data_IF_115418597626
#
_entry.id   IF_115418597626
#
_cell.length_a   1.000
_cell.length_b   1.000
_cell.length_c   1.000
_cell.angle_alpha   90.00
_cell.angle_beta   90.00
_cell.angle_gamma   90.00
#
_symmetry.space_group_name_H-M   'P 1'
#
loop_
_entity.id
_entity.type
_entity.pdbx_description
1 polymer ?
#
# COMPACT_ATOMS: atom_id res chain seq x y z
N UNK A 1 -44.90 51.55 19.04
CA UNK A 1 -43.72 51.50 18.08
C UNK A 1 -42.24 51.07 19.58
N UNK A 2 -41.81 49.69 19.46
CA UNK A 2 -41.11 49.40 19.64
C UNK A 2 -40.44 48.21 20.01
N UNK A 3 -39.72 47.58 19.30
CA UNK A 3 -40.28 45.92 18.62
C UNK A 3 -39.14 44.92 20.19
N UNK A 4 -40.13 43.98 19.94
CA UNK A 4 -38.53 43.19 20.87
C UNK A 4 -37.27 42.01 20.22
N UNK A 5 -36.49 42.09 20.46
CA UNK A 5 -35.29 41.47 19.47
C UNK A 5 -35.91 40.27 19.17
N UNK A 6 -35.68 39.84 17.86
CA UNK A 6 -35.68 38.56 17.25
C UNK A 6 -34.59 37.52 17.95
N UNK A 7 -35.02 36.08 18.02
CA UNK A 7 -34.25 34.83 18.11
C UNK A 7 -33.24 35.04 17.22
N UNK A 8 -31.66 34.76 17.31
CA UNK A 8 -30.86 34.45 16.12
C UNK A 8 -30.80 33.00 16.33
N UNK A 9 -31.46 32.26 15.16
CA UNK A 9 -31.64 31.16 15.07
C UNK A 9 -30.76 30.77 14.18
N UNK A 10 -28.78 30.35 14.93
CA UNK A 10 -28.41 29.96 14.36
C UNK A 10 -28.19 28.90 13.60
N UNK A 11 -29.07 28.71 12.21
CA UNK A 11 -28.43 27.51 10.95
C UNK A 11 -27.21 27.27 11.49
N UNK A 12 -26.80 25.88 11.99
CA UNK A 12 -26.03 24.89 11.88
C UNK A 12 -25.85 24.71 10.40
N UNK A 13 -25.26 25.22 10.01
CA UNK A 13 -23.81 24.76 8.46
C UNK A 13 -24.19 22.87 8.57
N UNK A 14 -25.11 22.58 7.46
CA UNK A 14 -25.22 21.26 7.29
C UNK A 14 -23.66 20.78 7.63
N UNK A 15 -23.44 19.60 8.48
CA UNK A 15 -21.98 18.83 8.15
C UNK A 15 -22.28 18.39 6.75
N UNK A 16 -21.61 18.07 6.17
CA UNK A 16 -20.97 17.86 4.66
C UNK A 16 -21.09 16.31 4.77
N UNK A 17 -22.02 15.72 4.46
CA UNK A 17 -22.23 14.29 4.37
C UNK A 17 -20.65 13.81 4.46
N UNK A 18 -20.40 13.26 5.07
CA UNK A 18 -18.96 12.24 5.41
C UNK A 18 -18.90 11.29 4.17
N UNK A 19 -18.38 11.17 3.27
CA UNK A 19 -18.00 10.55 2.24
C UNK A 19 -17.14 9.12 2.24
N UNK A 20 -16.68 9.06 3.54
CA UNK A 20 -16.00 8.33 3.54
C UNK A 20 -16.53 7.32 4.77
N UNK A 21 -16.32 5.69 4.53
CA UNK A 21 -16.96 5.24 5.88
C UNK A 21 -15.87 4.10 6.26
N UNK A 22 -15.08 3.91 7.41
CA UNK A 22 -14.45 2.80 7.96
C UNK A 22 -15.57 2.08 8.86
N UNK A 23 -15.13 0.62 8.61
CA UNK A 23 -15.33 -0.28 9.26
C UNK A 23 -13.72 -1.10 9.92
N UNK A 24 -13.92 -1.74 11.16
CA UNK A 24 -13.09 -2.43 11.72
C UNK A 24 -14.13 -3.71 12.21
N UNK A 25 -13.47 -4.64 11.92
CA UNK A 25 -13.75 -5.80 11.92
C UNK A 25 -13.15 -7.30 11.41
N UNK A 26 -12.79 -8.37 12.21
CA UNK A 26 -12.02 -9.32 11.63
C UNK A 26 -10.62 -9.51 11.40
N UNK A 27 -9.88 -8.56 12.42
CA UNK A 27 -8.65 -8.06 11.93
C UNK A 27 -8.31 -7.29 11.49
N UNK A 28 -9.31 -6.50 10.09
CA UNK A 28 -9.13 -5.77 9.34
C UNK A 28 -9.49 -4.01 9.81
N UNK A 29 -9.43 -3.43 9.16
CA UNK A 29 -10.03 -2.03 8.79
C UNK A 29 -10.04 -1.42 7.14
N UNK A 30 -11.63 -1.64 7.02
CA UNK A 30 -11.99 -1.74 5.81
C UNK A 30 -12.75 0.07 5.38
N UNK A 31 -12.06 0.68 4.04
CA UNK A 31 -12.57 1.71 3.74
C UNK A 31 -12.92 1.67 2.46
N UNK A 32 -14.52 2.51 2.98
CA UNK A 32 -15.63 2.31 1.63
C UNK A 32 -15.48 4.36 1.35
N UNK A 33 -15.46 4.38 0.50
CA UNK A 33 -16.47 5.74 -0.27
C UNK A 33 -17.44 5.68 -1.17
N UNK A 34 -18.75 6.83 -0.74
CA UNK A 34 -19.76 6.99 -1.30
C UNK A 34 -19.75 7.68 -1.85
N UNK A 35 -20.01 7.20 -3.15
CA UNK A 35 -19.98 7.58 -4.74
C UNK A 35 -21.53 8.04 -5.22
N UNK A 36 -21.84 7.99 -6.61
CA UNK A 36 -22.90 8.12 -7.35
C UNK A 36 -23.64 6.45 -7.21
N UNK A 37 -22.63 5.37 -7.31
CA UNK A 37 -23.64 4.53 -7.37
C UNK A 37 -23.68 3.71 -6.29
N UNK A 38 -23.17 3.93 -4.98
CA UNK A 38 -23.37 3.78 -3.55
C UNK A 38 -21.82 3.68 -3.13
N UNK A 39 -22.00 3.07 -1.84
CA UNK A 39 -20.48 2.81 -1.15
C UNK A 39 -19.66 1.56 -1.74
N UNK A 40 -17.85 1.85 -2.13
CA UNK A 40 -17.85 0.67 -2.42
C UNK A 40 -16.44 0.54 -1.46
N UNK A 41 -15.97 -0.43 -1.75
CA UNK A 41 -14.77 -1.00 -0.80
C UNK A 41 -13.37 -0.16 -1.79
N UNK A 42 -12.30 0.51 -0.96
CA UNK A 42 -11.15 1.18 -2.07
C UNK A 42 -10.27 0.49 -0.87
N UNK A 43 -10.26 0.54 0.23
CA UNK A 43 -9.02 0.04 0.83
C UNK A 43 -9.64 -1.33 2.01
N UNK A 44 -8.22 -1.97 1.92
CA UNK A 44 -8.20 -2.80 3.62
C UNK A 44 -6.90 -2.88 3.79
N UNK A 45 -6.75 -2.90 5.14
CA UNK A 45 -5.60 -2.95 6.18
C UNK A 45 -5.73 -4.03 6.95
N UNK A 46 -5.03 -5.15 6.96
CA UNK A 46 -4.90 -6.02 8.38
C UNK A 46 -4.19 -5.76 8.89
N UNK A 47 -4.52 -5.59 10.08
CA UNK A 47 -3.88 -5.20 11.49
C UNK A 47 -2.50 -5.64 11.99
N UNK A 48 -3.08 -7.35 11.58
CA UNK A 48 -2.08 -8.01 12.50
C UNK A 48 -0.46 -8.00 11.58
N UNK A 49 -0.61 -7.80 10.26
CA UNK A 49 0.74 -7.88 9.18
C UNK A 49 0.94 -6.80 8.54
N UNK A 50 0.04 -5.40 8.79
CA UNK A 50 0.20 -4.22 8.11
C UNK A 50 0.03 -4.59 6.51
N UNK A 51 -0.54 -6.00 6.19
CA UNK A 51 -0.83 -5.73 4.42
C UNK A 51 -1.78 -4.36 4.00
N UNK A 52 -1.62 -3.46 2.77
CA UNK A 52 -2.48 -2.80 2.68
C UNK A 52 -2.85 -3.02 1.56
N UNK A 53 -4.46 -3.34 0.71
CA UNK A 53 -4.57 -3.17 -0.40
C UNK A 53 -5.40 -1.95 -0.83
N UNK A 54 -5.21 -1.36 -2.09
CA UNK A 54 -6.14 -0.61 -2.65
C UNK A 54 -6.54 -1.41 -3.77
N UNK A 55 -8.15 -0.92 -3.58
CA UNK A 55 -8.83 -1.27 -5.01
C UNK A 55 -8.81 0.01 -5.47
N UNK A 56 -9.65 0.30 -6.94
CA UNK A 56 -9.12 1.12 -8.30
C UNK A 56 -10.74 1.50 -8.26
N UNK A 57 -12.12 0.67 -7.74
CA UNK A 57 -12.94 0.69 -8.14
C UNK A 57 -13.93 -0.66 -8.17
N UNK A 58 -15.52 -0.33 -8.23
CA UNK A 58 -16.19 -1.27 -7.60
C UNK A 58 -16.42 -2.34 -8.52
N UNK A 59 -15.69 -2.74 -9.95
CA UNK A 59 -15.72 -2.93 -10.89
C UNK A 59 -13.94 -4.09 -10.63
N UNK A 60 -13.33 -3.54 -9.97
CA UNK A 60 -11.55 -4.24 -9.73
C UNK A 60 -11.99 -5.37 -8.77
N UNK A 61 -11.27 -6.14 -8.71
CA UNK A 61 -11.14 -7.37 -7.92
C UNK A 61 -9.77 -6.59 -7.17
N UNK A 62 -9.33 -7.45 -5.61
CA UNK A 62 -8.29 -7.21 -4.72
C UNK A 62 -7.52 -7.96 -5.01
N UNK A 63 -6.29 -6.85 -5.48
CA UNK A 63 -4.88 -6.60 -5.98
C UNK A 63 -3.78 -7.35 -4.91
N UNK A 64 -2.32 -7.26 -5.64
CA UNK A 64 -1.38 -6.55 -5.00
C UNK A 64 -1.82 -6.04 -3.19
N UNK A 65 -0.88 -6.27 -2.25
CA UNK A 65 -0.39 -5.37 -1.01
C UNK A 65 0.61 -4.69 -0.95
N UNK A 66 0.51 -3.94 -0.35
CA UNK A 66 1.66 -3.49 0.21
C UNK A 66 1.84 -3.33 1.52
N UNK A 67 2.60 -3.87 2.08
CA UNK A 67 3.52 -3.78 3.13
C UNK A 67 3.92 -2.63 3.84
N UNK A 68 3.16 -1.80 4.82
CA UNK A 68 3.31 -0.87 5.24
C UNK A 68 4.27 -0.56 6.16
N UNK A 69 4.47 -1.93 7.45
CA UNK A 69 6.05 -1.34 8.05
C UNK A 69 7.44 -1.93 6.85
N UNK A 70 8.42 -1.33 7.45
CA UNK A 70 9.62 -1.44 6.47
C UNK A 70 9.88 -3.31 7.06
N UNK A 71 10.83 -3.86 5.83
CA UNK A 71 11.13 -4.84 5.80
C UNK A 71 12.68 -4.85 5.75
N UNK A 72 13.48 -5.80 6.73
CA UNK A 72 14.46 -5.87 6.83
C UNK A 72 15.30 -7.09 7.34
N UNK A 73 16.17 -6.74 7.31
CA UNK A 73 17.36 -8.53 7.67
C UNK A 73 18.32 -8.05 8.89
N UNK A 74 18.34 -8.71 10.10
CA UNK A 74 19.25 -8.15 11.38
C UNK A 74 19.53 -9.86 11.29
N UNK A 75 20.52 -10.00 11.83
CA UNK A 75 20.91 -11.30 12.73
C UNK A 75 20.71 -12.48 11.86
N UNK A 76 20.50 -12.58 10.48
CA UNK A 76 20.02 -13.53 9.45
C UNK A 76 18.56 -13.91 9.68
N UNK A 77 17.89 -13.07 9.92
CA UNK A 77 16.51 -12.99 10.22
C UNK A 77 15.97 -12.06 8.97
N UNK A 78 14.58 -12.83 8.20
CA UNK A 78 14.00 -11.59 7.59
C UNK A 78 12.73 -11.18 9.02
N UNK A 79 12.85 -9.70 9.32
CA UNK A 79 11.76 -8.95 9.62
C UNK A 79 10.63 -8.25 9.31
N UNK A 80 9.54 -8.96 8.31
CA UNK A 80 9.04 -8.59 8.29
C UNK A 80 7.40 -8.78 8.68
N UNK A 81 6.05 -8.08 8.47
CA UNK A 81 4.91 -8.03 8.67
C UNK A 81 5.29 -7.56 10.09
N UNK A 82 3.93 -6.95 10.50
CA UNK A 82 3.80 -6.38 12.04
C UNK A 82 2.83 -6.16 12.48
N UNK A 83 2.03 -5.79 13.62
CA UNK A 83 0.71 -5.52 13.84
C UNK A 83 1.11 -4.18 14.10
N UNK A 84 -0.36 -3.68 13.98
CA UNK A 84 0.08 -2.33 13.72
C UNK A 84 -1.69 -1.75 14.54
N UNK A 85 -1.74 -0.36 15.16
CA UNK A 85 -2.61 0.21 16.20
C UNK A 85 -3.25 0.59 15.14
N UNK A 86 -4.31 1.32 14.67
CA UNK A 86 -4.90 1.91 13.78
C UNK A 86 -5.76 3.14 14.15
N UNK A 87 -6.11 4.49 13.67
CA UNK A 87 -6.98 5.34 14.30
C UNK A 87 -7.14 6.08 12.84
N UNK A 88 -8.30 6.87 12.85
CA UNK A 88 -8.13 7.78 11.59
C UNK A 88 -9.06 9.03 11.59
N UNK A 89 -9.32 9.91 10.91
CA UNK A 89 -10.18 10.96 10.47
C UNK A 89 -10.29 11.66 9.10
N UNK A 90 -11.03 12.28 8.96
CA UNK A 90 -11.46 12.69 7.39
C UNK A 90 -10.65 14.72 7.70
N UNK A 91 -9.81 14.54 6.66
CA UNK A 91 -9.59 16.25 6.32
C UNK A 91 -9.77 16.42 5.52
N UNK A 92 -11.01 17.57 5.28
CA UNK A 92 -11.41 17.92 3.91
C UNK A 92 -12.13 16.85 3.36
N UNK A 93 -11.62 17.21 2.29
CA UNK A 93 -12.36 15.41 0.90
C UNK A 93 -11.37 14.01 1.55
N UNK A 94 -10.34 14.07 2.50
CA UNK A 94 -9.53 12.96 2.42
C UNK A 94 -9.71 11.97 3.86
N UNK A 95 -9.44 10.73 3.64
CA UNK A 95 -9.44 9.68 4.97
C UNK A 95 -7.95 10.09 5.07
N UNK A 96 -7.21 10.07 6.49
CA UNK A 96 -6.28 9.71 7.29
C UNK A 96 -6.30 8.71 8.08
N UNK A 97 -5.57 7.54 7.79
CA UNK A 97 -5.37 6.36 8.73
C UNK A 97 -3.62 7.09 9.23
N UNK A 98 -4.11 6.85 10.81
CA UNK A 98 -2.46 7.28 11.84
C UNK A 98 -2.73 5.08 12.03
N UNK A 99 -0.89 5.12 12.27
CA UNK A 99 -0.67 3.84 12.28
C UNK A 99 0.53 3.58 12.68
N UNK A 100 0.63 2.66 13.93
CA UNK A 100 1.81 2.20 14.57
C UNK A 100 1.83 1.31 14.70
N UNK A 101 3.05 0.73 14.88
CA UNK A 101 3.62 -0.33 14.91
C UNK A 101 4.77 -1.07 15.25
N UNK A 102 5.30 -2.29 15.64
CA UNK A 102 6.84 -2.53 15.99
C UNK A 102 7.40 -3.65 14.94
N UNK A 103 8.28 -3.42 14.36
CA UNK A 103 9.01 -4.45 14.09
C UNK A 103 10.42 -4.94 13.94
N UNK A 104 10.65 -5.95 14.90
CA UNK A 104 12.07 -6.27 15.20
C UNK A 104 12.63 -5.21 15.86
N UNK A 105 12.36 -4.55 16.75
CA UNK A 105 12.76 -3.43 17.41
C UNK A 105 12.87 -2.15 16.40
N UNK A 106 12.25 -2.20 15.48
CA UNK A 106 12.14 -0.63 14.73
C UNK A 106 10.45 -0.47 15.03
N UNK A 107 10.22 0.72 15.37
CA UNK A 107 8.98 1.12 15.68
C UNK A 107 8.91 2.11 14.68
N UNK A 108 8.05 1.94 14.25
CA UNK A 108 7.36 2.66 12.50
C UNK A 108 5.89 3.82 13.62
N UNK A 109 5.85 4.92 12.52
CA UNK A 109 4.76 5.57 12.90
C UNK A 109 4.42 6.08 11.51
N UNK A 110 3.17 5.73 10.86
CA UNK A 110 2.83 6.32 9.12
C UNK A 110 1.48 7.16 9.72
N UNK A 111 1.80 8.14 8.24
CA UNK A 111 0.35 8.42 8.22
C UNK A 111 -0.20 7.93 6.34
N UNK A 112 -1.34 7.47 6.06
CA UNK A 112 -1.62 7.45 5.17
C UNK A 112 -2.95 8.02 4.92
N UNK A 113 -2.54 9.12 3.74
CA UNK A 113 -3.75 9.94 3.42
C UNK A 113 -4.40 9.48 1.93
N UNK A 114 -5.78 9.01 2.27
CA UNK A 114 -6.58 8.56 1.00
C UNK A 114 -7.37 9.73 0.06
N UNK A 115 -6.95 9.75 -1.05
CA UNK A 115 -7.77 10.88 -1.59
C UNK A 115 -9.26 10.26 -2.26
N UNK A 116 -9.95 11.16 -2.63
CA UNK A 116 -11.75 10.45 -3.43
C UNK A 116 -11.10 9.88 -4.50
N UNK A 117 -11.55 8.34 -4.77
CA UNK A 117 -11.28 7.85 -5.83
C UNK A 117 -11.83 8.69 -7.06
N UNK A 118 -11.10 8.87 -8.48
CA UNK A 118 -11.31 9.81 -9.64
C UNK A 118 -10.88 8.89 -10.52
N UNK A 119 -11.48 8.95 -11.72
CA UNK A 119 -10.67 8.32 -12.86
C UNK A 119 -9.97 6.80 -13.02
N UNK A 120 -11.51 6.10 -12.44
CA UNK A 120 -10.83 4.54 -12.55
C UNK A 120 -9.38 4.49 -11.56
N UNK A 121 -9.03 5.11 -10.38
CA UNK A 121 -8.02 5.22 -9.59
C UNK A 121 -8.31 5.50 -8.47
N UNK A 122 -7.28 4.92 -7.29
CA UNK A 122 -7.75 5.14 -6.01
C UNK A 122 -6.12 5.34 -5.23
N UNK A 123 -5.67 6.61 -4.85
CA UNK A 123 -4.74 7.42 -4.32
C UNK A 123 -4.35 7.37 -3.18
N UNK A 124 -3.08 6.84 -2.25
CA UNK A 124 -2.84 6.75 -0.79
C UNK A 124 -1.50 7.64 -0.73
N UNK A 125 -1.27 8.61 -0.35
CA UNK A 125 -0.12 9.57 0.29
C UNK A 125 0.56 8.78 1.64
N UNK A 126 1.83 7.84 1.80
CA UNK A 126 2.04 7.75 2.75
C UNK A 126 3.45 8.28 3.42
N UNK A 127 3.39 8.47 4.43
CA UNK A 127 4.81 9.17 4.99
C UNK A 127 4.94 8.06 6.46
N UNK A 128 6.38 7.68 6.52
CA UNK A 128 6.82 7.16 7.64
C UNK A 128 7.81 7.80 8.71
N UNK A 129 7.85 7.50 9.73
CA UNK A 129 8.98 7.89 10.40
C UNK A 129 9.29 6.38 11.53
N UNK A 130 10.92 6.12 11.71
CA UNK A 130 11.03 4.93 12.01
C UNK A 130 12.36 5.55 13.34
N UNK A 131 11.88 4.70 14.08
CA UNK A 131 12.64 4.98 15.67
C UNK A 131 12.86 3.49 15.67
N UNK A 132 14.32 3.32 16.69
CA UNK A 132 15.16 2.29 17.22
C UNK A 132 16.29 2.33 16.72
N UNK A 133 17.18 1.17 17.33
CA UNK A 133 18.57 0.87 16.45
C UNK A 133 18.65 -1.00 16.33
N UNK A 134 19.14 -1.06 15.51
CA UNK A 134 19.48 -2.24 14.25
C UNK A 134 20.57 -2.70 13.72
N UNK A 135 21.22 -3.34 14.13
CA UNK A 135 22.30 -3.86 13.11
C UNK A 135 22.00 -4.56 11.83
N UNK A 136 21.81 -3.90 10.96
CA UNK A 136 21.58 -4.57 9.46
C UNK A 136 22.50 -5.84 8.82
N UNK A 137 21.93 -6.85 8.17
CA UNK A 137 22.63 -7.62 8.04
C UNK A 137 23.66 -6.96 6.42
N UNK A 138 24.67 -7.67 6.07
CA UNK A 138 25.30 -7.17 5.09
C UNK A 138 24.47 -8.09 3.65
N UNK A 139 23.59 -7.83 2.69
CA UNK A 139 22.31 -8.21 2.05
C UNK A 139 22.71 -6.70 0.91
N UNK A 140 23.25 -6.47 -0.19
CA UNK A 140 23.14 -5.33 -0.87
C UNK A 140 21.24 -5.72 -1.46
N UNK A 141 20.99 -4.55 -1.57
CA UNK A 141 19.53 -4.51 -2.26
C UNK A 141 18.44 -5.27 -1.67
N UNK A 142 18.87 -5.19 -0.36
CA UNK A 142 17.59 -6.56 0.48
C UNK A 142 17.57 -5.65 2.19
N UNK A 143 18.63 -5.00 2.27
CA UNK A 143 18.82 -4.59 3.66
C UNK A 143 17.68 -4.16 4.68
N UNK A 144 17.10 -2.91 3.78
CA UNK A 144 16.23 -2.06 4.51
C UNK A 144 15.04 -1.77 3.36
N UNK A 145 14.18 -2.09 3.24
CA UNK A 145 12.74 -2.06 2.58
C UNK A 145 12.26 -0.99 2.65
N UNK A 146 11.66 0.14 3.10
CA UNK A 146 10.81 1.04 3.14
C UNK A 146 9.57 0.76 2.53
N UNK A 147 9.23 0.11 1.82
CA UNK A 147 8.08 -0.19 1.25
C UNK A 147 7.87 -1.58 0.00
N UNK A 148 7.38 -3.01 0.74
CA UNK A 148 7.17 -3.70 -0.35
C UNK A 148 6.40 -4.07 -0.93
N UNK A 149 5.47 -4.74 -2.12
CA UNK A 149 4.95 -5.16 -2.27
C UNK A 149 4.43 -7.26 -2.40
N UNK A 150 3.61 -7.33 -2.01
CA UNK A 150 3.20 -8.49 -2.17
C UNK A 150 2.37 -9.14 -2.94
N UNK A 151 2.11 -9.83 -4.10
CA UNK A 151 1.52 -10.51 -4.79
C UNK A 151 1.73 -11.92 -4.92
N UNK A 152 0.31 -12.23 -5.56
CA UNK A 152 0.90 -13.62 -6.24
C UNK A 152 1.16 -13.94 -8.44
N UNK A 153 2.15 -14.94 -8.38
CA UNK A 153 2.44 -15.24 -9.50
C UNK A 153 2.42 -16.90 -9.65
N UNK A 154 1.69 -17.93 -10.28
CA UNK A 154 1.73 -19.08 -9.79
C UNK A 154 2.21 -19.60 -11.11
N UNK A 155 1.96 -19.05 -12.01
CA UNK A 155 2.15 -19.29 -13.84
C UNK A 155 1.42 -18.33 -14.99
N UNK A 156 2.02 -18.24 -16.31
CA UNK A 156 1.91 -16.92 -17.09
C UNK A 156 0.22 -17.02 -17.19
N UNK A 157 -0.58 -18.21 -16.46
CA UNK A 157 -2.51 -17.67 -16.95
C UNK A 157 -2.86 -18.61 -15.59
N UNK A 158 -1.85 -18.04 -14.23
CA UNK A 158 -2.74 -18.08 -13.11
C UNK A 158 -2.26 -17.20 -12.15
N UNK A 159 -2.52 -16.06 -12.08
CA UNK A 159 -1.52 -14.66 -11.80
C UNK A 159 -2.85 -13.63 -10.67
N UNK A 160 -2.39 -13.07 -9.83
CA UNK A 160 -2.07 -11.53 -9.70
C UNK A 160 -2.28 -10.21 -10.18
N UNK A 161 -0.71 -10.52 -10.09
CA UNK A 161 0.10 -9.74 -11.12
C UNK A 161 0.77 -10.28 -12.33
N UNK A 162 1.17 -9.82 -13.75
CA UNK A 162 1.74 -10.82 -14.43
C UNK A 162 2.93 -10.00 -14.54
N UNK A 163 3.22 -8.56 -14.38
CA UNK A 163 4.57 -8.67 -14.44
C UNK A 163 4.67 -7.42 -13.89
N UNK A 164 6.14 -6.84 -13.67
CA UNK A 164 7.10 -5.86 -12.46
C UNK A 164 7.27 -4.81 -13.80
N UNK A 165 7.26 -3.88 -13.12
CA UNK A 165 7.67 -2.04 -13.55
C UNK A 165 8.33 -1.45 -12.62
N UNK A 166 9.64 -0.87 -13.27
CA UNK A 166 10.77 0.04 -12.51
C UNK A 166 10.86 1.00 -13.92
N UNK A 167 10.01 2.51 -13.27
CA UNK A 167 10.16 3.42 -14.22
C UNK A 167 9.39 3.55 -15.45
N UNK A 168 9.93 3.20 -16.54
CA UNK A 168 9.68 3.40 -18.09
C UNK A 168 9.91 1.51 -18.71
N UNK A 169 10.58 0.70 -17.82
CA UNK A 169 11.05 -0.63 -17.73
C UNK A 169 9.81 -2.12 -17.04
N UNK A 170 9.90 -2.21 -18.56
CA UNK A 170 9.15 -3.90 -17.72
C UNK A 170 9.41 -4.99 -17.41
N UNK A 171 9.79 -5.90 -16.79
CA UNK A 171 10.10 -6.92 -16.17
C UNK A 171 9.36 -8.21 -15.93
N UNK A 172 9.36 -9.08 -16.78
CA UNK A 172 8.46 -10.84 -16.88
C UNK A 172 8.84 -11.05 -15.46
N UNK A 173 7.73 -11.86 -14.87
CA UNK A 173 7.87 -12.55 -13.30
C UNK A 173 8.07 -13.70 -13.85
N UNK A 174 9.47 -14.29 -13.44
CA UNK A 174 9.81 -15.85 -13.42
C UNK A 174 8.74 -16.25 -12.22
N UNK A 175 8.97 -17.67 -12.69
CA UNK A 175 8.29 -18.66 -12.20
C UNK A 175 9.12 -18.88 -10.27
N UNK A 176 10.43 -18.76 -10.45
CA UNK A 176 10.94 -18.59 -9.43
C UNK A 176 12.19 -17.80 -9.77
N UNK A 177 13.00 -17.16 -8.26
CA UNK A 177 14.04 -16.13 -8.15
C UNK A 177 14.14 -14.95 -8.77
N UNK A 178 14.88 -14.06 -9.08
CA UNK A 178 14.95 -12.19 -9.32
C UNK A 178 14.49 -12.34 -10.13
N UNK A 179 13.51 -10.99 -9.94
CA UNK A 179 12.17 -10.54 -10.77
C UNK A 179 13.86 -9.11 -12.02
N UNK A 180 14.27 -8.66 -11.27
CA UNK A 180 15.42 -7.93 -11.35
C UNK A 180 16.67 -8.57 -11.13
N UNK A 181 17.57 -8.98 -11.90
CA UNK A 181 18.91 -9.86 -11.28
C UNK A 181 19.35 -8.69 -10.83
N UNK A 182 20.18 -8.86 -9.58
CA UNK A 182 21.16 -8.04 -9.31
C UNK A 182 22.12 -6.73 -9.82
N UNK A 183 22.95 -7.60 -11.14
CA UNK A 183 23.42 -6.61 -11.82
C UNK A 183 23.05 -5.76 -12.80
N UNK A 184 21.39 -5.75 -13.00
CA UNK A 184 20.81 -5.06 -13.85
C UNK A 184 19.86 -4.33 -12.38
N UNK A 185 19.66 -4.21 -11.16
CA UNK A 185 19.50 -2.89 -10.51
C UNK A 185 19.67 -2.04 -10.78
N UNK A 186 18.93 -0.62 -11.01
CA UNK A 186 18.85 0.63 -11.47
C UNK A 186 17.75 0.96 -10.29
N UNK A 187 18.34 2.18 -9.68
CA UNK A 187 17.84 3.35 -8.67
C UNK A 187 16.76 3.91 -9.94
N UNK A 188 15.69 4.02 -9.09
CA UNK A 188 14.15 4.71 -9.77
C UNK A 188 13.62 5.06 -8.60
N UNK A 189 12.42 6.22 -9.08
CA UNK A 189 11.74 7.02 -8.30
C UNK A 189 10.23 5.73 -8.50
N UNK A 190 10.27 5.27 -8.95
CA UNK A 190 8.73 4.36 -9.61
C UNK A 190 9.25 3.26 -10.22
N UNK A 191 8.41 2.14 -9.38
CA UNK A 191 8.32 0.51 -9.45
C UNK A 191 6.86 0.50 -9.03
N UNK A 192 6.17 -0.56 -9.88
CA UNK A 192 4.59 -1.49 -9.49
C UNK A 192 4.45 -2.69 -10.11
N UNK A 193 3.60 -3.36 -9.70
CA UNK A 193 3.07 -4.68 -10.07
C UNK A 193 1.56 -4.58 -10.76
N UNK A 194 1.95 -5.10 -12.58
CA UNK A 194 0.96 -4.58 -13.29
C UNK A 194 -0.42 -5.97 -13.17
N UNK A 195 -1.39 -5.62 -12.77
CA UNK A 195 -2.83 -5.88 -12.32
C UNK A 195 -2.56 -6.66 -13.71
N UNK A 196 -4.65 -7.27 -14.17
CA UNK A 196 -5.32 -7.16 -15.20
C UNK A 196 -6.00 -8.63 -15.16
N UNK A 197 -6.57 -9.09 -16.01
CA UNK A 197 -7.73 -10.44 -15.69
C UNK A 197 -6.89 -11.35 -16.36
N UNK A 198 -7.23 -12.85 -15.90
CA UNK A 198 -6.99 -14.00 -15.54
C UNK A 198 -8.19 -14.78 -15.22
N UNK A 199 -7.31 -16.14 -15.51
CA UNK A 199 -9.08 -17.20 -15.56
C UNK A 199 -9.07 -17.19 -13.64
N UNK A 200 -8.16 -17.14 -13.55
CA UNK A 200 -8.55 -17.01 -11.58
C UNK A 200 -9.25 -15.84 -10.86
N UNK A 201 -8.25 -14.43 -11.70
CA UNK A 201 -8.69 -13.08 -11.27
C UNK A 201 -9.17 -12.08 -12.50
N UNK A 202 -10.29 -11.29 -12.20
CA UNK A 202 -10.64 -10.44 -12.70
C UNK A 202 -10.60 -9.32 -12.59
N UNK A 203 -9.77 -8.37 -13.03
CA UNK A 203 -9.45 -6.58 -12.95
C UNK A 203 -8.68 -6.59 -11.56
N UNK A 204 -7.83 -7.64 -11.52
CA UNK A 204 -6.47 -6.98 -10.29
C UNK A 204 -6.20 -5.54 -10.76
N UNK A 205 -6.34 -4.74 -9.83
CA UNK A 205 -5.78 -3.41 -10.14
C UNK A 205 -4.16 -2.90 -10.37
N UNK A 206 -3.48 -2.64 -11.04
CA UNK A 206 -2.42 -2.49 -11.88
C UNK A 206 -1.67 -1.11 -10.37
N UNK A 207 -0.52 -1.79 -9.36
CA UNK A 207 -0.19 -1.09 -8.03
C UNK A 207 1.05 -0.66 -8.81
N UNK A 208 0.96 0.85 -8.29
CA UNK A 208 2.44 1.71 -8.74
C UNK A 208 2.81 2.30 -7.51
N UNK A 209 3.98 2.87 -7.30
CA UNK A 209 4.94 3.25 -5.81
C UNK A 209 5.48 4.44 -6.69
N UNK A 210 5.04 5.73 -6.25
CA UNK A 210 6.45 6.62 -6.26
C UNK A 210 6.63 7.06 -4.84
N UNK A 211 8.48 7.10 -4.87
CA UNK A 211 9.36 6.69 -4.22
C UNK A 211 9.34 8.73 -3.76
N UNK A 212 9.77 9.25 -2.49
CA UNK A 212 10.35 10.67 -2.38
C UNK A 212 11.71 10.74 -3.05
N UNK A 213 12.28 9.37 -3.16
CA UNK A 213 13.62 9.46 -3.50
C UNK A 213 14.21 8.38 -4.69
N UNK A 214 14.76 8.20 -5.19
CA UNK A 214 14.66 7.24 -5.87
C UNK A 214 16.33 6.15 -4.86
N UNK A 215 15.84 4.82 -5.46
CA UNK A 215 15.85 4.35 -4.41
C UNK A 215 16.28 2.79 -5.80
N UNK A 216 17.91 1.31 -5.21
CA UNK A 216 17.19 0.39 -5.92
C UNK A 216 16.17 -0.04 -5.97
N UNK A 217 15.54 -0.72 -6.98
CA UNK A 217 14.33 -1.74 -7.11
C UNK A 217 15.06 -3.12 -7.62
N UNK A 218 14.20 -3.92 -6.86
CA UNK A 218 14.40 -5.33 -7.19
C UNK A 218 13.40 -6.38 -6.44
N UNK A 219 13.00 -7.64 -6.73
CA UNK A 219 12.51 -8.62 -6.35
C UNK A 219 12.86 -10.05 -6.57
N UNK A 220 11.62 -10.60 -5.46
CA UNK A 220 12.01 -12.17 -5.62
C UNK A 220 10.79 -12.63 -5.70
N UNK A 221 10.57 -13.76 -6.47
CA UNK A 221 9.58 -14.70 -6.56
C UNK A 221 10.23 -16.07 -6.05
N UNK A 222 9.24 -16.75 -4.70
CA UNK A 222 9.60 -17.74 -4.21
C UNK A 222 8.44 -19.02 -4.86
N UNK A 223 8.76 -19.62 -5.62
CA UNK A 223 8.21 -20.55 -6.44
C UNK A 223 7.04 -21.59 -5.33
N UNK A 224 5.73 -20.77 -6.01
CA UNK A 224 4.31 -21.75 -5.44
C UNK A 224 3.36 -21.74 -6.85
N UNK A 225 2.97 -23.04 -6.70
CA UNK A 225 1.86 -23.73 -7.52
C UNK A 225 0.28 -23.24 -7.35
N UNK A 226 0.36 -22.87 -5.80
CA UNK A 226 -0.80 -22.60 -4.99
C UNK A 226 -1.62 -21.42 -5.33
N UNK A 227 -2.53 -20.55 -5.76
CA UNK A 227 -3.37 -19.25 -6.44
C UNK A 227 -3.58 -18.20 -5.42
N UNK A 228 -3.39 -18.91 -3.66
CA UNK A 228 -3.54 -18.04 -2.80
C UNK A 228 -2.30 -17.70 -1.94
N UNK A 229 -0.87 -18.16 -2.28
CA UNK A 229 0.04 -18.05 -2.08
C UNK A 229 0.71 -16.64 -2.84
N UNK A 230 1.10 -15.51 -1.70
CA UNK A 230 1.93 -14.82 -2.48
C UNK A 230 2.77 -14.77 -2.69
N UNK A 231 3.48 -15.03 -4.01
CA UNK A 231 4.80 -15.90 -4.50
C UNK A 231 5.80 -14.74 -4.68
N UNK A 232 5.33 -13.69 -4.96
CA UNK A 232 6.29 -12.23 -5.21
C UNK A 232 5.91 -11.26 -4.36
N UNK A 233 7.48 -11.09 -4.57
CA UNK A 233 7.80 -9.58 -3.21
C UNK A 233 8.93 -8.94 -4.75
N UNK A 234 8.07 -7.93 -4.50
CA UNK A 234 8.81 -6.13 -5.30
C UNK A 234 9.00 -5.51 -4.40
N UNK A 235 10.17 -4.64 -4.58
CA UNK A 235 10.82 -3.16 -3.27
C UNK A 235 11.73 -2.75 -3.59
N UNK A 236 11.79 -1.68 -3.07
CA UNK A 236 12.72 -0.05 -3.02
C UNK A 236 13.66 -0.98 -2.53
N UNK A 237 15.01 -0.89 -2.06
CA UNK A 237 15.91 -1.33 -1.24
C UNK A 237 16.79 0.33 -0.91
N UNK A 238 16.97 0.20 0.72
CA UNK A 238 18.46 1.19 1.10
C UNK A 238 19.39 0.16 1.79
N UNK A 239 20.54 0.90 1.98
CA UNK A 239 21.34 0.15 2.67
C UNK A 239 21.52 0.10 4.08
N UNK A 240 20.89 1.68 4.66
CA UNK A 240 20.55 1.85 5.86
C UNK A 240 19.24 2.24 6.51
N UNK A 241 18.60 2.60 8.07
CA UNK A 241 17.49 2.42 8.37
C UNK A 241 17.14 3.62 7.49
N UNK A 242 16.19 4.29 6.85
CA UNK A 242 15.22 5.29 6.73
C UNK A 242 14.49 5.78 7.61
N UNK A 243 14.96 6.93 8.61
CA UNK A 243 14.29 7.26 9.90
C UNK A 243 13.28 8.45 9.53
N UNK A 244 12.95 8.93 8.06
CA UNK A 244 11.70 9.62 7.78
C UNK A 244 11.82 9.04 6.09
N UNK A 245 10.59 8.89 5.30
CA UNK A 245 10.38 8.64 4.07
C UNK A 245 9.06 8.60 3.99
N UNK A 246 8.36 9.25 2.79
CA UNK A 246 7.13 9.13 2.11
C UNK A 246 7.14 8.65 0.76
N UNK A 247 5.65 8.23 0.31
CA UNK A 247 5.88 7.47 -1.21
C UNK A 247 4.06 7.70 -1.12
N UNK A 248 4.00 7.67 -2.80
CA UNK A 248 2.51 7.47 -3.26
C UNK A 248 1.97 6.37 -3.77
N UNK A 249 1.31 5.46 -3.24
CA UNK A 249 0.84 4.62 -3.40
C UNK A 249 -0.83 4.80 -4.60
N UNK A 250 -0.67 4.06 -6.11
CA UNK A 250 -1.84 4.01 -6.83
C UNK A 250 -1.90 2.47 -7.29
N UNK A 251 -3.94 2.58 -6.56
CA UNK A 251 -4.12 1.44 -7.57
C UNK A 251 -5.35 2.00 -8.96
N UNK A 252 -5.04 1.52 -9.81
CA UNK A 252 -5.52 1.59 -11.24
C UNK A 252 -5.87 0.77 -11.55
N UNK A 253 -7.38 0.82 -11.93
CA UNK A 253 -7.83 -0.09 -13.39
C UNK A 253 -6.86 -0.84 -14.51
N UNK A 254 -6.19 -1.84 -14.71
CA UNK A 254 -5.73 -2.25 -15.27
C UNK A 254 -5.99 -2.04 -17.37
#
# INVERSE_FOLDING_TARGET
MSALPSAMTTSHRISATTRWSVIRDAGQVRVHYHGPHGPAQYAALHVRDSYFRLNAGPRCGWGTSVILLPVYWSEGRCHHGGRVTASWQQEDSRLVLSLQGEVGGLRARLSVSLAPPADGRMVADVQARVEGDVRLDNRPGERFKPVMLSSMYASPTLWVAQAAQVGDVRHPLPLQGWVVPPDEVTASRTFGLLGGTCAWKTHAPTIDITLDRALPITGWVTRSDDPNDDSVGFWAAADHVLRAYSYRITAALP
#
